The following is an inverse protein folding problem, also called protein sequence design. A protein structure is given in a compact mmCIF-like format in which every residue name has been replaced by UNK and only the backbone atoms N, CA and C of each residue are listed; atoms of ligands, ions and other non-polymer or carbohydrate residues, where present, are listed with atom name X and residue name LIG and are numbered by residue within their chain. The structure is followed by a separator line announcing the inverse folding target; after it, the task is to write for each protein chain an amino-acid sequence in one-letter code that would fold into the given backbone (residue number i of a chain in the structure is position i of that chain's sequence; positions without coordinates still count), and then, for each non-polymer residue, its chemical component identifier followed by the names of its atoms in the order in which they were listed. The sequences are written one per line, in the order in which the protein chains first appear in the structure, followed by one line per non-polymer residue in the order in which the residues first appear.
data_IF_858607091686
#
_entry.id   IF_858607091686
#
_cell.length_a   1.000
_cell.length_b   1.000
_cell.length_c   1.000
_cell.angle_alpha   90.00
_cell.angle_beta   90.00
_cell.angle_gamma   90.00
#
_symmetry.space_group_name_H-M   'P 1'
#
loop_
_entity.id
_entity.type
_entity.pdbx_description
1 polymer ?
#
# COMPACT_ATOMS: atom_id res chain seq x y z
N UNK A 1 1.91 49.13 16.45
CA UNK A 1 0.96 48.05 17.13
C UNK A 1 1.82 47.19 15.42
N UNK A 2 2.96 46.66 15.68
CA UNK A 2 3.38 45.91 15.00
C UNK A 2 3.20 44.24 14.75
N UNK A 3 2.25 44.30 13.92
CA UNK A 3 1.33 42.76 13.62
C UNK A 3 2.73 41.54 13.54
N UNK A 4 2.95 40.83 14.03
CA UNK A 4 4.01 39.97 13.70
C UNK A 4 3.65 39.05 12.86
N UNK A 5 3.67 39.03 11.36
CA UNK A 5 2.95 37.40 11.01
C UNK A 5 4.03 36.82 10.99
N UNK A 6 3.52 35.83 11.95
CA UNK A 6 4.51 34.36 11.65
C UNK A 6 3.99 33.42 10.78
N UNK A 7 5.22 33.27 9.26
CA UNK A 7 5.09 32.55 8.59
C UNK A 7 5.22 31.17 9.00
N UNK A 8 4.61 30.42 9.42
CA UNK A 8 4.36 29.19 9.54
C UNK A 8 4.79 28.44 8.10
N UNK A 9 6.29 28.29 8.18
CA UNK A 9 6.94 27.66 7.27
C UNK A 9 6.06 25.85 7.41
N UNK A 10 5.52 25.81 6.71
CA UNK A 10 4.86 24.16 6.23
C UNK A 10 5.90 23.66 5.76
N UNK A 11 6.54 22.76 6.65
CA UNK A 11 7.34 21.73 6.25
C UNK A 11 6.91 20.68 5.04
N UNK A 12 8.21 20.56 4.22
CA UNK A 12 7.37 19.37 3.17
C UNK A 12 7.03 18.76 3.69
N UNK A 13 5.46 18.20 2.92
CA UNK A 13 5.07 16.90 2.97
C UNK A 13 5.88 15.79 2.98
N UNK A 14 5.74 14.90 4.14
CA UNK A 14 6.45 13.46 4.60
C UNK A 14 5.93 12.27 4.62
N UNK A 15 6.40 10.89 4.53
CA UNK A 15 5.56 9.99 5.02
C UNK A 15 5.60 9.93 6.52
N UNK A 16 6.00 10.54 7.19
CA UNK A 16 5.63 10.57 8.89
C UNK A 16 4.66 11.63 9.00
N UNK A 17 4.40 12.57 8.55
CA UNK A 17 3.74 13.47 8.82
C UNK A 17 2.40 12.90 8.43
N UNK A 18 2.51 12.24 7.42
CA UNK A 18 0.75 11.74 6.62
C UNK A 18 0.72 10.25 7.50
N UNK A 19 1.76 9.57 8.01
CA UNK A 19 1.55 8.40 8.85
C UNK A 19 0.86 8.68 10.21
N UNK A 20 1.56 9.51 11.04
CA UNK A 20 1.05 10.74 12.12
C UNK A 20 -0.19 10.91 12.27
N UNK A 21 -0.92 11.56 10.85
CA UNK A 21 -2.36 11.57 10.77
C UNK A 21 -3.55 10.55 10.13
N UNK A 22 -2.55 9.40 10.08
CA UNK A 22 -3.40 7.92 10.39
C UNK A 22 -3.56 7.04 11.49
N UNK A 23 -4.85 6.47 11.26
CA UNK A 23 -4.61 5.25 11.90
C UNK A 23 -3.77 4.19 11.69
N UNK A 24 -3.08 4.03 12.15
CA UNK A 24 -2.32 2.66 11.93
C UNK A 24 -3.13 1.34 12.39
N UNK A 25 -3.11 0.58 11.01
CA UNK A 25 -3.84 -1.04 11.08
C UNK A 25 -2.33 -2.07 10.87
N UNK A 26 -2.31 -2.61 12.51
CA UNK A 26 -1.58 -3.62 12.66
C UNK A 26 -1.61 -5.11 11.75
N UNK A 27 -2.89 -5.11 11.50
CA UNK A 27 -2.97 -6.22 10.52
C UNK A 27 -3.81 -6.25 9.54
N UNK A 28 -3.02 -5.61 8.00
CA UNK A 28 -3.54 -5.43 6.83
C UNK A 28 -4.38 -6.43 6.06
N UNK A 29 -3.99 -7.27 6.43
CA UNK A 29 -4.93 -8.91 5.83
C UNK A 29 -6.09 -8.90 6.46
N UNK A 30 -6.56 -8.86 7.46
CA UNK A 30 -7.74 -8.46 8.26
C UNK A 30 -8.51 -7.19 7.81
N UNK A 31 -7.83 -5.97 7.63
CA UNK A 31 -8.50 -4.90 7.43
C UNK A 31 -8.53 -5.13 5.93
N UNK A 32 -8.39 -6.24 5.42
CA UNK A 32 -8.58 -6.19 3.40
C UNK A 32 -9.74 -7.18 3.67
N UNK A 33 -9.43 -8.14 4.43
CA UNK A 33 -11.26 -8.91 4.36
C UNK A 33 -12.00 -8.36 4.91
N UNK A 34 -11.97 -7.32 6.09
CA UNK A 34 -13.49 -7.12 6.21
C UNK A 34 -13.83 -5.58 5.38
N UNK A 35 -12.82 -5.37 4.50
CA UNK A 35 -13.43 -4.16 3.83
C UNK A 35 -14.57 -4.90 2.61
N UNK A 36 -13.68 -6.05 2.08
CA UNK A 36 -14.27 -6.93 1.00
C UNK A 36 -15.44 -7.27 1.75
N UNK A 37 -15.77 -7.48 2.78
CA UNK A 37 -17.00 -8.29 2.95
C UNK A 37 -16.44 -10.23 3.25
N UNK A 38 -15.13 -10.33 3.15
CA UNK A 38 -14.73 -11.54 3.04
C UNK A 38 -14.88 -11.90 4.75
N UNK A 39 -16.30 -12.59 5.42
CA UNK A 39 -15.79 -13.44 6.42
C UNK A 39 -15.21 -14.80 5.87
N UNK A 40 -14.63 -15.62 6.42
CA UNK A 40 -13.90 -17.15 6.28
C UNK A 40 -15.55 -17.96 6.56
N UNK A 41 -15.76 -18.67 5.47
CA UNK A 41 -16.92 -19.84 6.01
C UNK A 41 -16.52 -20.73 6.37
N UNK A 42 -16.33 -21.38 8.03
CA UNK A 42 -16.40 -22.36 8.64
C UNK A 42 -17.46 -23.41 8.62
N UNK A 43 -17.44 -24.63 8.33
CA UNK A 43 -18.59 -25.34 8.19
C UNK A 43 -19.79 -24.98 7.67
N UNK A 44 -19.81 -24.09 6.17
CA UNK A 44 -21.20 -23.85 5.60
C UNK A 44 -21.89 -22.09 6.53
N UNK A 45 -21.38 -21.85 7.61
CA UNK A 45 -21.66 -20.81 8.05
C UNK A 45 -20.44 -19.61 8.57
N UNK A 46 -20.91 -18.27 8.23
CA UNK A 46 -20.26 -17.55 8.76
C UNK A 46 -20.68 -17.04 10.07
N UNK A 47 -19.56 -16.95 10.99
CA UNK A 47 -19.95 -16.88 12.31
C UNK A 47 -20.22 -15.26 12.55
N UNK A 48 -21.23 -15.29 13.34
CA UNK A 48 -21.97 -13.99 14.00
C UNK A 48 -20.88 -13.02 14.46
N UNK A 49 -19.91 -13.48 14.67
CA UNK A 49 -18.64 -12.91 15.43
C UNK A 49 -18.08 -11.77 14.45
N UNK A 50 -17.57 -13.34 13.04
CA UNK A 50 -16.94 -12.19 12.46
C UNK A 50 -17.70 -11.30 11.80
N UNK A 51 -18.78 -11.54 11.53
CA UNK A 51 -19.59 -9.98 10.46
C UNK A 51 -19.62 -8.88 11.59
N UNK A 52 -19.51 -9.47 12.84
CA UNK A 52 -20.20 -7.98 13.75
C UNK A 52 -18.33 -7.21 13.78
N UNK A 53 -17.06 -8.42 13.77
CA UNK A 53 -16.09 -7.49 14.21
C UNK A 53 -15.43 -7.01 12.80
N UNK A 54 -16.07 -7.21 11.40
CA UNK A 54 -15.89 -7.27 10.18
C UNK A 54 -16.35 -5.61 10.10
N UNK A 55 -17.64 -5.73 10.19
CA UNK A 55 -18.63 -4.64 10.40
C UNK A 55 -18.12 -3.53 11.57
N UNK A 56 -17.55 -3.71 12.83
CA UNK A 56 -17.20 -2.67 13.39
C UNK A 56 -15.80 -1.54 13.05
N UNK A 57 -14.73 -3.16 12.24
CA UNK A 57 -13.79 -2.53 11.84
C UNK A 57 -13.86 -1.74 10.55
N UNK A 58 -14.72 -1.83 9.96
CA UNK A 58 -15.44 -1.26 8.53
C UNK A 58 -15.82 -0.10 8.96
N UNK A 59 -16.94 0.21 9.99
CA UNK A 59 -16.90 1.58 10.56
C UNK A 59 -16.20 2.34 10.88
N UNK A 60 -15.09 1.81 11.73
CA UNK A 60 -13.62 2.40 12.19
C UNK A 60 -13.11 2.95 11.03
N UNK A 61 -12.71 2.16 9.80
CA UNK A 61 -11.81 2.70 8.81
C UNK A 61 -12.11 3.17 7.87
N UNK A 62 -13.32 3.31 7.33
CA UNK A 62 -14.25 3.86 5.94
C UNK A 62 -14.40 4.97 5.86
N UNK A 63 -13.72 6.00 4.94
CA UNK A 63 -13.07 7.25 4.56
C UNK A 63 -12.59 7.60 5.70
N UNK A 64 -11.15 6.57 6.33
CA UNK A 64 -10.33 7.51 7.34
C UNK A 64 -9.28 7.39 6.96
N UNK A 65 -7.87 8.16 6.83
CA UNK A 65 -6.48 7.51 6.78
C UNK A 65 -6.55 6.77 7.17
N UNK A 66 -5.70 5.67 6.67
CA UNK A 66 -4.90 4.53 7.52
C UNK A 66 -3.56 4.60 7.33
N UNK A 67 -2.77 3.89 7.94
CA UNK A 67 -1.27 3.42 7.73
C UNK A 67 -1.31 1.97 7.56
N UNK A 68 -0.92 1.40 6.28
CA UNK A 68 -0.25 -0.19 6.45
C UNK A 68 0.78 -0.68 5.98
N UNK A 69 1.05 -0.80 7.22
CA UNK A 69 2.63 -2.07 6.68
C UNK A 69 2.41 -3.64 5.55
N UNK A 70 2.88 -3.60 4.67
CA UNK A 70 2.35 -4.58 3.97
C UNK A 70 3.38 -5.46 3.92
N UNK A 71 4.59 -5.47 4.54
CA UNK A 71 5.65 -6.31 4.75
C UNK A 71 6.94 -6.45 3.10
N UNK A 72 7.36 -7.50 3.45
CA UNK A 72 8.36 -7.80 2.00
C UNK A 72 7.88 -8.72 0.78
N UNK A 73 8.40 -8.82 0.03
CA UNK A 73 8.21 -10.13 -1.29
C UNK A 73 7.24 -9.27 -2.58
N UNK A 74 8.07 -7.99 -2.65
CA UNK A 74 7.38 -7.17 -3.79
C UNK A 74 8.53 -7.31 -5.46
N UNK A 75 9.56 -7.84 -5.17
CA UNK A 75 11.03 -7.74 -6.22
C UNK A 75 10.46 -8.39 -7.32
N UNK A 76 9.31 -9.04 -7.55
CA UNK A 76 8.45 -9.11 -8.85
C UNK A 76 7.36 -7.66 -9.30
N UNK A 77 7.14 -7.53 -8.40
CA UNK A 77 6.08 -6.19 -8.36
C UNK A 77 6.93 -5.06 -8.61
N UNK A 78 8.27 -4.77 -7.85
CA UNK A 78 8.81 -3.46 -7.81
C UNK A 78 10.09 -3.23 -8.15
N UNK A 79 10.66 -2.51 -8.92
CA UNK A 79 11.78 -2.40 -9.29
C UNK A 79 12.18 -1.15 -9.38
N UNK A 80 13.60 -0.57 -9.50
CA UNK A 80 13.93 0.62 -9.40
C UNK A 80 14.44 0.93 -10.99
N UNK A 81 13.90 2.92 -10.80
CA UNK A 81 13.34 3.46 -12.31
C UNK A 81 14.04 4.28 -13.03
N UNK A 82 15.44 4.36 -11.88
CA UNK A 82 16.44 5.61 -12.09
C UNK A 82 16.33 6.87 -11.23
N UNK A 83 17.23 7.73 -11.42
CA UNK A 83 16.86 9.21 -10.65
C UNK A 83 17.89 10.05 -11.41
N UNK A 84 17.57 11.34 -10.90
CA UNK A 84 18.18 12.35 -11.14
C UNK A 84 18.21 13.70 -10.25
N UNK A 85 19.25 13.64 -9.92
CA UNK A 85 19.55 14.32 -8.29
C UNK A 85 19.22 14.17 -7.11
N UNK A 86 18.21 14.43 -6.27
CA UNK A 86 17.86 14.07 -5.51
C UNK A 86 16.37 13.55 -5.39
N UNK A 87 15.79 12.91 -6.75
CA UNK A 87 14.71 12.59 -6.93
C UNK A 87 14.78 11.22 -7.65
N UNK A 88 14.74 9.92 -6.78
CA UNK A 88 14.22 8.71 -7.38
C UNK A 88 12.92 8.22 -8.15
N UNK A 89 12.88 7.55 -8.52
CA UNK A 89 11.51 6.42 -9.05
C UNK A 89 12.21 5.36 -8.83
N UNK A 90 11.07 4.66 -8.34
CA UNK A 90 10.68 3.46 -8.88
C UNK A 90 9.16 3.16 -9.42
N UNK A 91 9.39 1.92 -9.79
CA UNK A 91 8.42 1.06 -10.82
C UNK A 91 7.27 -0.11 -10.14
N UNK A 92 6.30 0.53 -9.46
CA UNK A 92 5.71 -0.74 -8.74
C UNK A 92 4.06 -1.13 -9.36
N UNK A 93 4.34 -2.47 -9.51
CA UNK A 93 2.92 -2.81 -9.43
C UNK A 93 2.14 -3.21 -8.79
N UNK A 94 1.24 -2.23 -8.08
CA UNK A 94 0.72 -2.11 -6.68
C UNK A 94 -0.35 -2.98 -6.05
N UNK A 95 -0.09 -4.33 -5.98
CA UNK A 95 -0.97 -5.50 -5.40
C UNK A 95 -0.07 -5.74 -4.34
N UNK A 96 -1.51 -6.36 -3.32
CA UNK A 96 -0.97 -7.25 -2.10
C UNK A 96 -1.91 -8.37 -2.23
N UNK A 97 -1.52 -9.15 -2.40
CA UNK A 97 -2.21 -10.67 -2.31
C UNK A 97 -2.17 -10.89 -1.09
N UNK A 98 -3.20 -11.33 -0.02
CA UNK A 98 -4.07 -11.24 1.03
C UNK A 98 -4.35 -12.60 1.31
N UNK A 99 -4.01 -14.14 0.03
CA UNK A 99 -4.69 -15.27 0.20
C UNK A 99 -5.83 -15.16 0.01
N UNK A 100 -6.36 -16.70 -0.19
CA UNK A 100 -7.62 -16.75 -0.31
C UNK A 100 -8.84 -16.11 -1.45
N UNK A 101 -8.00 -15.59 -2.51
CA UNK A 101 -8.51 -14.85 -3.70
C UNK A 101 -9.27 -13.18 -3.23
N UNK A 102 -8.24 -12.90 -2.04
CA UNK A 102 -8.43 -11.76 -1.44
C UNK A 102 -7.18 -10.39 -1.94
N UNK A 103 -7.50 -9.44 -2.39
CA UNK A 103 -5.94 -8.61 -2.58
C UNK A 103 -6.95 -6.79 -2.48
N UNK A 104 -5.42 -5.89 -2.03
CA UNK A 104 -5.65 -4.75 -2.35
C UNK A 104 -4.69 -3.98 -3.16
N UNK A 105 -5.78 -3.18 -4.07
CA UNK A 105 -4.71 -3.15 -5.12
C UNK A 105 -4.87 -0.97 -4.75
N UNK A 106 -3.25 -0.67 -5.82
CA UNK A 106 -3.74 0.86 -5.70
C UNK A 106 -4.15 1.04 -7.61
N UNK A 107 -5.44 1.15 -7.82
CA UNK A 107 -6.51 1.78 -8.92
C UNK A 107 -6.81 0.13 -9.52
N UNK A 108 -7.22 -0.12 -10.52
CA UNK A 108 -8.22 -0.96 -11.23
C UNK A 108 -7.49 -2.12 -11.74
N UNK A 109 -7.45 -3.28 -11.42
CA UNK A 109 -6.80 -4.51 -11.89
C UNK A 109 -7.10 -4.41 -13.55
N UNK A 110 -6.19 -5.07 -14.29
CA UNK A 110 -6.37 -5.35 -15.77
C UNK A 110 -7.22 -6.37 -15.93
N UNK A 111 -6.90 -7.44 -15.31
CA UNK A 111 -7.52 -8.80 -15.61
C UNK A 111 -7.39 -9.50 -14.53
N UNK A 112 -7.77 -11.15 -14.28
CA UNK A 112 -7.06 -11.92 -13.96
C UNK A 112 -6.28 -13.52 -14.56
N UNK A 113 -5.42 -13.64 -14.60
CA UNK A 113 -5.11 -14.71 -15.66
C UNK A 113 -5.22 -16.13 -15.59
N UNK A 114 -4.88 -16.65 -16.68
CA UNK A 114 -5.13 -18.20 -17.01
C UNK A 114 -5.09 -19.07 -15.67
N UNK A 115 -4.23 -18.66 -15.29
CA UNK A 115 -3.67 -19.22 -13.69
C UNK A 115 -4.55 -18.82 -12.46
N UNK A 116 -5.47 -17.94 -12.56
CA UNK A 116 -6.21 -16.93 -11.90
C UNK A 116 -4.98 -15.92 -10.95
N UNK A 117 -3.89 -15.61 -11.02
CA UNK A 117 -3.28 -14.44 -10.47
C UNK A 117 -3.85 -13.05 -11.13
N UNK A 118 -3.92 -11.78 -10.15
CA UNK A 118 -4.38 -10.37 -10.68
C UNK A 118 -3.69 -9.79 -11.24
N UNK A 119 -3.70 -9.33 -12.15
CA UNK A 119 -2.62 -9.05 -13.26
C UNK A 119 -2.90 -7.22 -13.20
N UNK A 120 -1.82 -6.11 -12.76
CA UNK A 120 -2.16 -4.94 -12.61
C UNK A 120 -1.14 -4.39 -13.49
N UNK A 121 -1.43 -3.03 -14.07
CA UNK A 121 -0.13 -2.59 -14.41
C UNK A 121 0.98 -1.70 -13.81
N UNK A 122 1.98 -2.00 -14.01
CA UNK A 122 3.19 -1.14 -13.08
C UNK A 122 3.06 0.26 -13.66
N UNK A 123 3.59 1.35 -12.47
CA UNK A 123 3.21 2.41 -12.14
C UNK A 123 4.63 3.27 -11.60
N UNK A 124 4.55 4.14 -12.32
CA UNK A 124 6.46 4.86 -11.67
C UNK A 124 5.51 5.63 -10.29
N UNK A 125 6.75 5.44 -9.37
CA UNK A 125 6.31 6.34 -8.14
C UNK A 125 7.61 7.13 -8.20
N UNK A 126 7.53 8.37 -7.98
CA UNK A 126 8.50 9.61 -7.95
C UNK A 126 8.86 9.98 -6.40
N UNK A 127 9.65 10.00 -5.86
CA UNK A 127 10.03 10.42 -4.60
C UNK A 127 11.42 10.66 -4.39
N UNK A 128 12.13 10.74 -3.23
CA UNK A 128 13.36 10.56 -2.63
C UNK A 128 13.95 10.03 -1.71
N UNK A 129 15.21 9.14 -1.94
CA UNK A 129 16.00 8.28 -1.38
C UNK A 129 17.26 9.12 -0.38
N UNK A 130 17.25 8.69 0.49
CA UNK A 130 18.85 9.15 1.45
C UNK A 130 19.63 9.46 0.59
N UNK A 131 20.65 10.47 0.85
CA UNK A 131 21.47 10.86 -0.21
C UNK A 131 23.10 10.02 -0.09
N UNK A 132 22.80 8.66 1.08
CA UNK A 132 23.64 7.58 1.43
C UNK A 132 23.36 6.69 0.68
N UNK A 133 22.19 6.29 -0.11
CA UNK A 133 21.81 5.16 -0.62
C UNK A 133 22.50 5.20 -2.40
N UNK A 134 23.73 4.50 -3.26
CA UNK A 134 23.79 4.62 -4.34
C UNK A 134 22.46 3.97 -5.19
N UNK A 135 22.41 4.24 -6.53
CA UNK A 135 21.98 3.88 -7.34
C UNK A 135 21.65 2.25 -7.45
N UNK A 136 23.37 1.41 -7.25
CA UNK A 136 23.39 0.49 -6.98
C UNK A 136 23.09 -0.50 -5.73
N UNK A 137 23.14 0.42 -4.47
CA UNK A 137 22.11 0.10 -3.81
C UNK A 137 20.49 -0.36 -3.68
N UNK A 138 19.94 0.69 -4.18
CA UNK A 138 18.61 0.60 -4.76
C UNK A 138 18.32 -0.44 -5.37
N UNK A 139 18.85 -0.22 -6.42
CA UNK A 139 18.58 -1.56 -7.64
C UNK A 139 18.57 -2.81 -6.87
N UNK A 140 19.71 -2.92 -6.21
CA UNK A 140 19.89 -4.51 -5.55
C UNK A 140 19.01 -4.78 -4.38
N UNK A 141 18.35 -3.86 -3.68
CA UNK A 141 17.38 -4.02 -2.54
C UNK A 141 16.14 -4.01 -3.11
N UNK A 142 15.67 -3.52 -4.03
CA UNK A 142 14.49 -3.65 -5.14
C UNK A 142 14.62 -5.25 -5.80
N UNK A 143 15.60 -5.46 -6.32
CA UNK A 143 16.00 -6.96 -7.14
C UNK A 143 15.80 -7.99 -6.09
N UNK A 144 16.21 -8.12 -4.84
CA UNK A 144 16.64 -9.28 -3.68
C UNK A 144 15.43 -9.50 -2.95
N UNK A 145 14.33 -8.35 -2.76
CA UNK A 145 13.18 -8.78 -2.24
C UNK A 145 13.55 -7.77 -0.81
N UNK A 146 14.49 -7.05 -0.39
CA UNK A 146 14.96 -6.63 0.41
C UNK A 146 14.24 -5.54 0.94
N UNK A 147 13.44 -4.90 -0.03
CA UNK A 147 12.47 -3.71 0.75
C UNK A 147 10.89 -4.37 1.29
N UNK A 148 10.08 -3.38 1.98
CA UNK A 148 9.12 -3.49 2.53
C UNK A 148 8.19 -2.92 2.48
N UNK A 149 7.18 -2.45 2.34
CA UNK A 149 6.37 -1.16 1.83
C UNK A 149 5.08 -0.82 3.05
N UNK A 150 5.20 0.43 2.68
CA UNK A 150 4.21 0.77 3.79
C UNK A 150 3.45 2.07 3.02
N UNK A 151 2.57 2.10 3.00
CA UNK A 151 1.26 3.33 2.84
C UNK A 151 0.43 3.80 3.76
N UNK A 152 0.30 4.59 2.89
CA UNK A 152 -0.22 5.83 3.56
C UNK A 152 -1.49 6.13 2.55
N UNK A 153 -3.37 5.93 3.67
CA UNK A 153 -4.24 6.28 2.44
C UNK A 153 -5.19 5.95 2.77
N UNK A 154 -6.36 5.78 1.99
CA UNK A 154 -7.73 5.27 2.26
C UNK A 154 -8.65 4.29 1.31
N UNK A 155 -8.70 3.27 1.92
CA UNK A 155 -9.70 2.19 1.10
C UNK A 155 -10.43 2.64 0.55
N UNK A 156 -11.08 2.35 -1.16
CA UNK A 156 -11.48 2.91 -2.17
C UNK A 156 -12.71 2.05 -2.53
N UNK A 157 -13.37 1.82 -3.47
CA UNK A 157 -13.80 0.63 -4.16
C UNK A 157 -13.41 -0.81 -4.02
N UNK A 158 -14.67 -1.80 -3.79
CA UNK A 158 -14.08 -3.02 -3.35
C UNK A 158 -14.58 -3.29 -5.13
N UNK A 159 -13.45 -4.35 -5.19
CA UNK A 159 -14.34 -4.58 -6.79
C UNK A 159 -13.87 -6.36 -6.93
N UNK A 160 -14.43 -7.07 -7.79
CA UNK A 160 -14.48 -8.58 -7.84
C UNK A 160 -14.41 -9.20 -9.39
N UNK A 161 -13.50 -10.16 -9.77
CA UNK A 161 -13.37 -10.76 -11.18
C UNK A 161 -12.98 -11.70 -11.40
N UNK A 162 -13.55 -12.84 -12.10
CA UNK A 162 -13.26 -14.44 -12.64
C UNK A 162 -12.70 -14.37 -13.66
N UNK A 163 -11.64 -15.33 -13.14
CA UNK A 163 -10.68 -15.85 -14.67
C UNK A 163 -9.70 -17.26 -14.11
N UNK A 164 -9.56 -17.95 -15.37
CA UNK A 164 -8.46 -18.78 -14.94
C UNK A 164 -9.47 -20.40 -14.42
N UNK A 165 -10.86 -19.80 -14.02
CA UNK A 165 -11.61 -21.01 -13.38
C UNK A 165 -11.91 -20.22 -11.50
N UNK A 166 -11.17 -19.29 -11.29
CA UNK A 166 -10.85 -18.58 -10.07
C UNK A 166 -11.75 -17.06 -9.71
N UNK A 167 -12.56 -17.12 -9.07
CA UNK A 167 -13.25 -15.97 -8.25
C UNK A 167 -12.23 -15.17 -7.43
N UNK A 168 -11.49 -13.52 -7.77
CA UNK A 168 -10.99 -12.87 -7.01
C UNK A 168 -11.83 -11.67 -6.80
N UNK A 169 -11.66 -11.42 -5.35
CA UNK A 169 -12.42 -10.22 -5.54
C UNK A 169 -10.60 -8.92 -4.15
N UNK A 170 -11.28 -7.99 -4.18
CA UNK A 170 -10.35 -6.94 -3.64
C UNK A 170 -10.94 -5.56 -3.33
N UNK A 171 -9.95 -4.88 -2.54
CA UNK A 171 -10.21 -3.46 -2.26
C UNK A 171 -9.32 -2.37 -3.69
N UNK A 172 -9.59 -1.32 -3.95
CA UNK A 172 -8.87 -0.15 -3.77
C UNK A 172 -8.35 0.53 -2.90
N UNK A 173 -7.45 0.92 -2.55
CA UNK A 173 -6.77 1.78 -1.88
C UNK A 173 -6.04 3.23 -2.77
N UNK A 174 -6.14 4.61 -2.03
CA UNK A 174 -6.10 5.45 -2.69
C UNK A 174 -4.58 6.03 -2.03
N UNK A 175 -3.22 5.85 -2.64
CA UNK A 175 -2.56 5.93 -1.51
C UNK A 175 -2.07 7.72 -1.60
N UNK A 176 -1.84 8.07 -0.63
CA UNK A 176 -1.38 9.45 -0.37
C UNK A 176 0.20 9.72 -0.05
N UNK A 177 0.65 8.84 0.51
CA UNK A 177 2.13 8.83 1.02
C UNK A 177 2.97 7.27 0.82
N UNK A 178 3.88 7.01 0.42
CA UNK A 178 4.52 5.63 0.23
C UNK A 178 6.37 5.42 1.28
N UNK A 179 6.65 4.52 1.84
CA UNK A 179 7.79 4.36 2.09
C UNK A 179 8.33 3.10 1.98
N UNK A 180 9.53 2.96 1.42
CA UNK A 180 9.78 1.70 0.81
C UNK A 180 11.00 1.71 2.24
N UNK A 181 11.17 0.15 3.14
CA UNK A 181 12.00 0.18 4.02
C UNK A 181 12.79 -1.04 3.87
N UNK A 182 14.02 -0.81 4.29
CA UNK A 182 14.96 -2.19 4.02
C UNK A 182 14.84 -3.05 5.24
N UNK A 183 14.22 -3.98 4.91
CA UNK A 183 13.25 -5.38 5.71
C UNK A 183 14.50 -5.45 7.11
N UNK A 184 15.65 -5.66 6.95
CA UNK A 184 16.88 -6.27 7.90
C UNK A 184 17.03 -4.93 8.53
N UNK A 185 16.96 -3.40 8.28
CA UNK A 185 17.44 -2.49 9.31
C UNK A 185 16.29 -1.80 10.04
N UNK A 186 15.17 -1.80 9.33
CA UNK A 186 13.60 -0.69 9.46
C UNK A 186 14.34 0.40 9.10
N UNK A 187 15.58 0.82 7.96
CA UNK A 187 15.53 2.09 7.67
C UNK A 187 15.00 2.50 6.43
N UNK A 188 14.91 3.95 6.16
CA UNK A 188 13.94 4.11 5.44
C UNK A 188 15.01 4.74 4.37
N UNK A 189 14.55 3.59 2.48
CA UNK A 189 15.06 3.68 1.62
C UNK A 189 14.45 4.42 0.87
N UNK A 190 13.20 4.72 1.01
CA UNK A 190 12.71 5.81 0.01
C UNK A 190 11.40 6.56 0.61
N UNK A 191 10.58 7.41 0.43
CA UNK A 191 9.63 8.22 0.46
C UNK A 191 9.33 8.83 -0.49
N UNK A 192 7.88 9.05 -0.82
CA UNK A 192 6.88 9.47 -2.13
C UNK A 192 6.11 9.74 -1.37
N UNK A 193 5.10 11.19 -1.52
CA UNK A 193 4.54 11.99 -1.36
C UNK A 193 2.90 12.13 -2.76
N UNK A 194 3.99 11.47 -3.68
CA UNK A 194 2.55 11.24 -4.90
C UNK A 194 1.37 10.46 -4.70
N UNK A 195 0.34 11.21 -4.97
CA UNK A 195 -1.22 10.71 -4.48
C UNK A 195 -0.80 9.48 -5.76
N UNK A 196 -1.29 8.12 -5.95
CA UNK A 196 -1.32 7.54 -6.25
C UNK A 196 -3.17 6.91 -6.47
N UNK A 197 -4.27 6.07 -7.42
CA UNK A 197 -5.01 6.15 -7.58
C UNK A 197 -5.63 4.62 -8.17
#
# INVERSE_FOLDING_TARGET
MITLALALLAAPPSFEAAKAAAKVLDRPAAAVAAMVGACEVVDGAVSGECLENTKGLKDEVAGKKVALDLGSGYDSLLSYGGGTGAKTRFVWGPLYDVGNGLALTVGKPQRVSESGNVVIGKRPVDGKSPDDLMESDLRRLASTGALGIEIVGRFGRTWAMSGGGKSVKGIAFEVEALRLYNVRSGATVFESTQQLR
#
